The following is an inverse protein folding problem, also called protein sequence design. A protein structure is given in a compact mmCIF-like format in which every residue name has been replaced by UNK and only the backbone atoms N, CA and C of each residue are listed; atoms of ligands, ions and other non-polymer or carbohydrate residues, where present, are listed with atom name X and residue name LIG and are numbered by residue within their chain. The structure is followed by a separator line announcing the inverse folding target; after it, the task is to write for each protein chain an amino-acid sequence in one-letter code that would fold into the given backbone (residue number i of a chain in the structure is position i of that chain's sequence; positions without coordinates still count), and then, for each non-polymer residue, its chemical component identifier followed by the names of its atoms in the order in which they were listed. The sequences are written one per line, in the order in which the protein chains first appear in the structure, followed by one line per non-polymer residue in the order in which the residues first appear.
data_IF_445771362414
#
_entry.id   IF_445771362414
#
_cell.length_a   1.000
_cell.length_b   1.000
_cell.length_c   1.000
_cell.angle_alpha   90.00
_cell.angle_beta   90.00
_cell.angle_gamma   90.00
#
_symmetry.space_group_name_H-M   'P 1'
#
loop_
_entity.id
_entity.type
_entity.pdbx_description
1 polymer ?
#
# COMPACT_ATOMS: atom_id res chain seq x y z
N UNK A 1 -9.02 -20.23 -3.30
CA UNK A 1 -7.55 -20.72 -2.49
C UNK A 1 -6.52 -19.92 -2.62
N UNK A 2 -6.36 -19.30 -3.54
CA UNK A 2 -4.85 -18.50 -3.81
C UNK A 2 -5.44 -17.30 -2.91
N UNK A 3 -6.55 -16.24 -2.84
CA UNK A 3 -6.56 -15.19 -2.02
C UNK A 3 -6.12 -15.25 -0.60
N UNK A 4 -6.17 -16.84 0.09
CA UNK A 4 -6.11 -16.70 1.26
C UNK A 4 -4.62 -16.81 1.84
N UNK A 5 -3.81 -17.31 0.99
CA UNK A 5 -2.05 -17.84 0.92
C UNK A 5 -1.77 -16.03 1.19
N UNK A 6 -2.62 -15.00 0.00
CA UNK A 6 -2.09 -13.16 0.05
C UNK A 6 -2.34 -13.15 1.40
N UNK A 7 -3.04 -13.45 2.26
CA UNK A 7 -3.45 -12.58 3.44
C UNK A 7 -2.52 -11.86 3.87
N UNK A 8 -1.75 -13.15 4.52
CA UNK A 8 -0.37 -12.33 5.13
C UNK A 8 0.51 -11.55 4.58
N UNK A 9 0.66 -11.57 3.08
CA UNK A 9 1.53 -10.85 2.39
C UNK A 9 0.88 -10.15 2.13
N UNK A 10 -0.25 -9.47 2.16
CA UNK A 10 -1.18 -8.00 1.78
C UNK A 10 -0.79 -7.43 2.82
N UNK A 11 -1.29 -8.14 3.95
CA UNK A 11 -1.10 -7.29 5.22
C UNK A 11 0.58 -6.12 5.74
N UNK A 12 1.68 -7.30 5.34
CA UNK A 12 2.59 -7.35 5.69
C UNK A 12 2.96 -6.16 4.61
N UNK A 13 2.61 -5.94 3.46
CA UNK A 13 2.95 -5.36 2.22
C UNK A 13 2.63 -4.09 3.04
N UNK A 14 1.37 -3.85 3.28
CA UNK A 14 0.77 -2.34 3.99
C UNK A 14 1.83 -2.12 4.72
N UNK A 15 1.81 -2.86 5.96
CA UNK A 15 2.88 -2.60 6.89
C UNK A 15 4.28 -1.74 6.36
N UNK A 16 5.01 -2.66 5.32
CA UNK A 16 6.14 -2.37 5.24
C UNK A 16 6.30 -0.57 4.22
N UNK A 17 4.86 -0.75 3.43
CA UNK A 17 4.54 1.28 3.18
C UNK A 17 4.42 2.07 4.16
N UNK A 18 3.82 1.73 5.20
CA UNK A 18 3.61 2.43 6.20
C UNK A 18 4.83 2.72 6.91
N UNK A 19 5.73 1.38 7.21
CA UNK A 19 7.20 1.88 7.16
C UNK A 19 8.16 2.59 6.23
N UNK A 20 8.06 2.65 5.34
CA UNK A 20 9.02 3.39 4.54
C UNK A 20 8.52 4.67 4.13
N UNK A 21 7.18 4.94 4.30
CA UNK A 21 6.74 6.33 4.72
C UNK A 21 7.53 6.66 5.44
N UNK A 22 7.90 6.29 6.71
CA UNK A 22 8.96 7.10 7.67
C UNK A 22 10.40 7.68 7.31
N UNK A 23 10.65 7.06 6.12
CA UNK A 23 12.09 6.98 5.94
C UNK A 23 12.25 8.11 4.54
N UNK A 24 10.62 8.30 3.99
CA UNK A 24 10.61 9.29 2.44
C UNK A 24 10.18 10.10 3.10
N UNK A 25 11.31 11.81 2.32
CA UNK A 25 10.85 13.22 2.63
C UNK A 25 9.47 13.18 1.96
N UNK A 26 8.99 13.63 2.11
CA UNK A 26 7.31 13.99 1.40
C UNK A 26 6.02 13.13 1.51
N UNK A 27 6.19 11.67 2.76
CA UNK A 27 5.13 10.68 2.43
C UNK A 27 4.54 10.83 3.98
N UNK A 28 3.66 10.72 4.02
CA UNK A 28 2.74 11.14 5.50
C UNK A 28 2.63 9.48 6.38
N UNK A 29 3.34 9.02 6.81
CA UNK A 29 3.38 7.64 7.92
C UNK A 29 2.57 7.23 8.26
N UNK A 30 1.67 8.21 9.36
CA UNK A 30 0.36 8.32 10.54
C UNK A 30 -0.68 8.08 9.14
N UNK A 31 -0.79 9.03 8.03
CA UNK A 31 -1.82 9.10 7.02
C UNK A 31 -2.21 8.12 6.83
N UNK A 32 -1.00 6.87 6.16
CA UNK A 32 -1.00 5.60 5.37
C UNK A 32 -1.22 5.01 7.02
N UNK A 33 -1.12 4.64 7.89
CA UNK A 33 -1.35 4.13 8.67
C UNK A 33 -3.55 4.38 9.01
N UNK A 34 -4.05 5.47 9.32
CA UNK A 34 -5.07 5.72 9.33
C UNK A 34 -5.50 5.49 8.00
N UNK A 35 -5.53 5.67 6.63
CA UNK A 35 -6.24 5.20 5.40
C UNK A 35 -6.03 3.59 5.39
N UNK A 36 -5.19 2.44 6.24
CA UNK A 36 -4.94 1.55 6.06
C UNK A 36 -6.35 0.51 7.46
N UNK A 37 -6.16 1.47 8.17
CA UNK A 37 -7.29 1.26 9.19
C UNK A 37 -8.66 1.15 8.60
N UNK A 38 -8.67 2.54 8.03
CA UNK A 38 -10.43 3.38 7.65
C UNK A 38 -11.13 2.09 6.06
N UNK A 39 -9.74 2.08 5.33
CA UNK A 39 -10.15 1.63 4.24
C UNK A 39 -9.90 0.03 3.51
N UNK A 40 -8.51 -0.19 3.95
CA UNK A 40 -8.19 -1.44 3.35
C UNK A 40 -9.55 -2.46 3.58
N UNK A 41 -9.91 -2.55 4.46
CA UNK A 41 -11.34 -3.87 4.15
C UNK A 41 -12.51 -3.12 3.22
N UNK A 42 -12.74 -2.09 2.56
CA UNK A 42 -13.80 -1.49 1.79
C UNK A 42 -13.52 -2.33 0.23
N UNK A 43 -12.26 -2.77 0.27
CA UNK A 43 -12.37 -3.20 -1.73
C UNK A 43 -12.56 -4.58 -1.42
N UNK A 44 -13.44 -4.97 -2.22
CA UNK A 44 -13.37 -5.85 -2.86
C UNK A 44 -12.68 -7.28 -2.75
N UNK A 45 -11.69 -7.29 -3.01
CA UNK A 45 -10.67 -7.85 -2.91
C UNK A 45 -9.85 -7.77 -1.37
N UNK A 46 -9.95 -9.45 -0.23
CA UNK A 46 -9.31 -9.24 0.96
C UNK A 46 -7.66 -9.03 1.31
N UNK A 47 -6.96 -9.25 -0.13
CA UNK A 47 -6.09 -8.39 0.05
C UNK A 47 -5.85 -7.16 -0.34
N UNK A 48 -5.91 -6.62 -1.86
CA UNK A 48 -5.30 -5.95 -2.55
C UNK A 48 -5.57 -4.28 -2.15
N UNK A 49 -6.91 -4.16 -0.55
CA UNK A 49 -6.99 -2.84 -0.02
C UNK A 49 -6.16 -2.93 0.96
N UNK A 50 -5.09 -3.39 1.35
CA UNK A 50 -4.11 -3.24 2.36
C UNK A 50 -2.97 -2.23 1.83
N UNK A 51 -2.47 -2.81 0.64
CA UNK A 51 -1.52 -1.79 0.28
C UNK A 51 -2.07 -0.70 -0.58
N UNK A 52 -2.78 -0.80 -1.54
CA UNK A 52 -3.76 0.67 -2.03
C UNK A 52 -3.62 1.18 -1.08
N UNK A 53 -4.67 0.98 0.28
CA UNK A 53 -4.98 2.00 1.17
C UNK A 53 -3.54 2.93 1.70
N UNK A 54 -2.62 1.91 2.12
CA UNK A 54 -1.21 2.59 2.69
C UNK A 54 -0.24 3.32 1.65
N UNK A 55 -0.07 2.68 0.07
CA UNK A 55 0.35 3.95 -0.66
C UNK A 55 -0.18 4.98 -0.97
N UNK A 56 -2.00 5.15 -0.65
CA UNK A 56 -3.38 6.42 -0.58
C UNK A 56 -2.87 7.48 -0.15
N UNK A 57 -2.68 6.87 1.85
CA UNK A 57 -2.44 7.37 2.74
C UNK A 57 -1.18 8.05 2.58
N UNK A 58 -0.24 7.36 2.51
CA UNK A 58 0.92 7.57 2.54
C UNK A 58 1.24 8.74 1.44
N UNK A 59 1.35 9.04 0.36
CA UNK A 59 1.15 10.13 -0.87
C UNK A 59 -0.18 10.86 -0.38
N UNK A 60 -1.30 11.09 -0.21
CA UNK A 60 -2.34 11.86 0.06
C UNK A 60 -3.01 11.75 -1.10
N UNK A 61 -3.05 10.83 -1.38
CA UNK A 61 -3.94 10.55 -2.60
C UNK A 61 -5.68 9.61 -2.31
N UNK A 62 -6.13 9.75 -3.31
CA UNK A 62 -7.66 8.79 -3.62
C UNK A 62 -7.13 7.82 -4.61
N UNK A 63 -7.22 6.74 -4.58
CA UNK A 63 -6.89 5.61 -5.29
C UNK A 63 -7.94 4.59 -5.39
N UNK A 64 -7.68 3.76 -6.62
CA UNK A 64 -9.05 2.65 -6.63
C UNK A 64 -10.76 3.41 -7.40
N UNK A 65 -11.78 3.47 -6.79
CA UNK A 65 -12.09 4.78 -7.04
C UNK A 65 -13.57 4.05 -7.89
N UNK A 66 -14.65 4.50 -7.91
CA UNK A 66 -15.71 4.52 -8.84
C UNK A 66 -14.76 4.68 -10.17
N UNK A 67 -15.19 3.41 -11.47
CA UNK A 67 -14.38 3.06 -12.57
C UNK A 67 -14.81 2.75 -13.42
N UNK A 68 -15.27 3.40 -15.04
CA UNK A 68 -16.06 2.73 -16.04
C UNK A 68 -14.91 1.56 -17.04
N UNK A 69 -15.72 0.81 -17.14
CA UNK A 69 -14.78 -0.95 -17.44
C UNK A 69 -16.37 -1.15 -18.57
N UNK A 70 -15.55 -0.86 -20.56
CA UNK A 70 -16.45 -1.19 -21.13
C UNK A 70 -17.63 -0.29 -21.19
N UNK A 71 -17.91 1.09 -20.46
CA UNK A 71 -18.49 1.86 -20.15
C UNK A 71 -19.88 1.48 -19.14
N UNK A 72 -20.09 0.82 -18.57
CA UNK A 72 -20.05 -0.08 -17.52
C UNK A 72 -19.34 0.70 -15.90
N UNK A 73 -20.30 1.71 -15.41
CA UNK A 73 -19.29 2.50 -13.98
C UNK A 73 -19.58 1.07 -12.87
N UNK A 74 -18.42 0.73 -12.62
CA UNK A 74 -18.09 0.29 -11.19
C UNK A 74 -18.13 1.20 -10.14
N UNK A 75 -18.91 0.93 -9.01
CA UNK A 75 -18.71 1.53 -7.89
C UNK A 75 -17.64 1.34 -6.78
N UNK A 76 -16.69 1.32 -7.03
CA UNK A 76 -15.56 0.71 -5.97
C UNK A 76 -15.15 1.47 -5.11
N UNK A 77 -15.15 1.38 -3.65
CA UNK A 77 -14.91 2.33 -2.65
C UNK A 77 -13.20 2.88 -3.08
N UNK A 78 -13.28 4.16 -2.82
CA UNK A 78 -12.00 4.98 -2.99
C UNK A 78 -10.58 4.20 -1.30
N UNK A 79 -9.41 3.89 -1.80
CA UNK A 79 -8.93 4.03 -1.18
C UNK A 79 -7.83 5.12 -0.66
N UNK A 80 -7.91 5.56 0.64
CA UNK A 80 -7.89 7.53 0.67
C UNK A 80 -8.71 8.63 -0.05
N UNK A 81 -10.05 7.84 0.85
CA UNK A 81 -11.36 9.11 0.75
C UNK A 81 -10.60 10.51 1.31
N UNK A 82 -10.97 11.24 0.65
CA UNK A 82 -10.42 12.67 1.05
C UNK A 82 -9.15 13.01 0.27
N UNK A 83 -8.55 12.41 -0.12
CA UNK A 83 -7.24 12.29 -0.78
C UNK A 83 -7.21 12.85 -2.30
N UNK A 84 -6.07 13.64 -2.42
CA UNK A 84 -6.16 14.08 -3.67
C UNK A 84 -6.70 13.04 -5.65
N UNK A 85 -7.24 13.41 -6.51
CA UNK A 85 -8.18 12.49 -7.36
C UNK A 85 -7.41 12.65 -8.52
N UNK A 86 -6.67 14.17 -8.90
CA UNK A 86 -6.22 14.46 -9.76
C UNK A 86 -4.32 14.02 -9.37
N UNK A 87 -4.51 12.48 -9.97
CA UNK A 87 -2.77 12.22 -9.63
C UNK A 87 -2.26 12.34 -11.12
N UNK A 88 -0.93 12.84 -11.01
CA UNK A 88 -0.10 12.86 -12.20
C UNK A 88 0.97 12.46 -11.91
N UNK A 89 1.68 12.26 -13.23
CA UNK A 89 3.44 11.40 -13.62
C UNK A 89 3.80 11.69 -12.23
N UNK A 90 4.22 12.55 -11.72
CA UNK A 90 5.37 12.79 -10.49
C UNK A 90 4.93 11.62 -9.35
N UNK A 91 3.21 11.76 -9.59
CA UNK A 91 2.91 10.77 -8.34
C UNK A 91 3.83 9.47 -8.18
N UNK A 92 3.79 8.51 -9.67
CA UNK A 92 4.13 7.84 -10.40
C UNK A 92 5.79 7.57 -9.29
N UNK A 93 6.64 8.60 -9.55
CA UNK A 93 7.85 8.51 -9.19
C UNK A 93 8.39 8.51 -7.77
N UNK A 94 6.80 9.22 -7.18
CA UNK A 94 6.82 8.99 -5.81
C UNK A 94 6.49 8.02 -4.77
N UNK A 95 5.21 7.47 -5.70
CA UNK A 95 5.06 5.94 -5.46
C UNK A 95 6.19 4.80 -5.43
N UNK A 96 7.04 4.99 -6.33
CA UNK A 96 7.95 3.63 -6.93
C UNK A 96 8.91 4.13 -5.75
N UNK A 97 9.58 5.71 -5.10
CA UNK A 97 10.11 5.81 -4.10
C UNK A 97 10.10 4.74 -3.11
N UNK A 98 8.30 5.35 -2.31
CA UNK A 98 7.95 4.73 -1.48
C UNK A 98 8.44 2.61 -1.31
N UNK A 99 8.08 2.16 -2.58
CA UNK A 99 8.13 0.68 -2.70
C UNK A 99 9.40 0.44 -2.94
N UNK A 100 10.44 1.20 -3.61
CA UNK A 100 11.43 0.70 -3.43
C UNK A 100 12.34 0.44 -1.72
N UNK A 101 11.64 1.32 -0.94
CA UNK A 101 12.42 1.42 0.61
C UNK A 101 11.45 0.73 1.57
N UNK A 102 10.54 0.21 0.54
CA UNK A 102 9.64 -0.40 1.36
C UNK A 102 10.14 -2.04 0.81
N UNK A 103 10.85 -2.27 -0.28
CA UNK A 103 11.44 -3.43 -0.62
C UNK A 103 12.75 -3.69 -0.40
N UNK A 104 13.61 -2.98 0.33
CA UNK A 104 14.66 -3.05 0.89
C UNK A 104 14.81 -3.01 2.70
N UNK A 105 13.65 -2.61 2.86
CA UNK A 105 13.37 -2.68 4.25
C UNK A 105 12.81 -4.44 4.48
N UNK A 106 11.88 -5.00 3.17
CA UNK A 106 11.97 -6.70 3.19
C UNK A 106 12.85 -7.45 2.73
N UNK A 107 13.85 -6.87 1.81
CA UNK A 107 15.49 -7.34 1.89
C UNK A 107 15.82 -7.56 3.46
N UNK A 108 15.70 -6.36 3.90
CA UNK A 108 16.65 -6.29 4.89
C UNK A 108 15.97 -7.67 6.11
N UNK A 109 14.85 -7.78 6.45
CA UNK A 109 14.04 -8.44 7.16
C UNK A 109 14.37 -10.05 6.63
N UNK A 110 14.63 -10.47 5.85
CA UNK A 110 14.78 -12.02 5.38
C UNK A 110 16.41 -12.04 5.09
N UNK A 111 17.27 -10.80 5.21
CA UNK A 111 18.29 -10.86 4.70
C UNK A 111 18.99 -11.40 6.74
N UNK A 112 18.59 -10.70 7.38
CA UNK A 112 18.38 -10.99 8.95
C UNK A 112 17.71 -12.20 9.40
N UNK A 113 17.05 -12.34 9.28
CA UNK A 113 16.42 -13.58 9.28
C UNK A 113 17.09 -15.06 9.12
N UNK A 114 17.58 -14.70 7.62
CA UNK A 114 18.87 -15.61 6.73
C UNK A 114 19.75 -15.65 7.65
N UNK A 115 20.39 -14.85 8.28
CA UNK A 115 21.56 -15.24 8.99
C UNK A 115 21.74 -15.20 10.36
N UNK A 116 20.05 -15.35 10.91
CA UNK A 116 19.83 -16.01 12.30
C UNK A 116 20.10 -17.40 12.27
N UNK A 117 19.01 -17.76 11.10
CA UNK A 117 18.79 -19.61 10.60
C UNK A 117 20.47 -20.16 10.11
N UNK A 118 21.33 -19.54 10.10
CA UNK A 118 22.40 -19.97 9.51
C UNK A 118 23.16 -20.07 10.37
N UNK A 119 23.16 -19.13 11.71
CA UNK A 119 24.35 -19.14 12.86
C UNK A 119 23.84 -19.64 13.69
N UNK A 120 22.45 -19.85 14.75
CA UNK A 120 21.82 -20.79 15.10
C UNK A 120 21.91 -22.06 14.81
#
# INVERSE_FOLDING_TARGET
FDDLINLPASRLTALLIVLAAFLVKDADAGNAWRTVRRDAKKHRSPNAGWPEAAMAGALGLALAGPRSYDGVMVDDAFMGEGGRRDVESVDIRRALRLYRVADFLLMGLFGLLSVIVIVA
#
